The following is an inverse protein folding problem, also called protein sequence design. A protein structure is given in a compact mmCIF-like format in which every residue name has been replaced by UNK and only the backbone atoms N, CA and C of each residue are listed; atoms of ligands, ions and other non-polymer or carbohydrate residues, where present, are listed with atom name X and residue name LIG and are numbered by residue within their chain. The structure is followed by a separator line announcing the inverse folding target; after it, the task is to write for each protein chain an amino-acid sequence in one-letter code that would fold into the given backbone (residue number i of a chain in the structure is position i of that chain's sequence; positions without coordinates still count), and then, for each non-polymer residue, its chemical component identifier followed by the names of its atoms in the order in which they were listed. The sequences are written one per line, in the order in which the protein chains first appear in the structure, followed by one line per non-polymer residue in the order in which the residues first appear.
data_IF_300125342565
#
_entry.id   IF_300125342565
#
_cell.length_a   1.000
_cell.length_b   1.000
_cell.length_c   1.000
_cell.angle_alpha   90.00
_cell.angle_beta   90.00
_cell.angle_gamma   90.00
#
_symmetry.space_group_name_H-M   'P 1'
#
loop_
_entity.id
_entity.type
_entity.pdbx_description
1 polymer ?
#
# COMPACT_ATOMS: atom_id res chain seq x y z
N UNK A 1 -19.74 12.33 -2.46
CA UNK A 1 -19.01 12.57 -1.01
C UNK A 1 -17.53 12.55 -1.18
N UNK A 2 -16.80 13.19 -1.03
CA UNK A 2 -15.65 13.20 -0.94
C UNK A 2 -15.02 12.79 0.32
N UNK A 3 -14.17 11.62 0.24
CA UNK A 3 -14.00 11.16 1.62
C UNK A 3 -12.33 11.36 1.14
N UNK A 4 -11.70 12.12 2.34
CA UNK A 4 -10.35 12.61 2.26
C UNK A 4 -9.80 11.73 2.83
N UNK A 5 -8.57 10.96 2.89
CA UNK A 5 -7.73 10.51 3.93
C UNK A 5 -6.00 10.94 3.94
N UNK A 6 -6.12 12.07 4.55
CA UNK A 6 -5.19 12.38 4.97
C UNK A 6 -3.83 11.03 5.53
N UNK A 7 -2.73 11.09 5.11
CA UNK A 7 -1.68 10.33 5.32
C UNK A 7 -0.48 10.63 6.23
N UNK A 8 -0.66 11.02 7.66
CA UNK A 8 0.66 11.78 8.30
C UNK A 8 1.70 10.45 8.40
N UNK A 9 2.65 11.03 7.96
CA UNK A 9 4.10 10.03 7.76
C UNK A 9 4.79 10.59 8.74
N UNK A 10 5.32 10.21 9.95
CA UNK A 10 6.44 10.72 10.60
C UNK A 10 7.66 9.81 10.94
N UNK A 11 8.49 10.40 10.08
CA UNK A 11 10.04 10.06 10.04
C UNK A 11 10.73 10.23 11.38
N UNK A 12 11.55 9.53 11.81
CA UNK A 12 12.25 9.95 13.24
C UNK A 12 13.75 9.41 12.63
N UNK A 13 14.50 10.51 12.24
CA UNK A 13 15.46 10.39 12.28
C UNK A 13 16.63 9.98 13.50
N UNK A 14 17.92 9.44 13.24
CA UNK A 14 18.65 8.44 14.08
C UNK A 14 19.10 9.66 15.56
N UNK A 15 18.62 11.09 15.21
CA UNK A 15 19.30 12.15 16.33
C UNK A 15 18.33 13.00 17.37
N UNK A 16 17.26 12.16 17.02
CA UNK A 16 16.08 12.28 17.96
C UNK A 16 15.34 13.47 16.32
N UNK A 17 15.78 13.77 15.88
CA UNK A 17 14.97 14.77 15.09
C UNK A 17 13.96 14.14 14.27
N UNK A 18 12.94 14.51 14.64
CA UNK A 18 11.34 14.27 14.20
C UNK A 18 10.57 15.26 12.82
N UNK A 19 10.74 14.62 11.69
CA UNK A 19 10.48 15.07 10.76
C UNK A 19 8.91 14.70 10.11
N UNK A 20 7.98 15.30 10.57
CA UNK A 20 6.55 14.57 10.20
C UNK A 20 6.12 15.71 8.69
N UNK A 21 6.46 14.81 7.85
CA UNK A 21 5.73 15.72 6.77
C UNK A 21 4.22 14.95 6.50
N UNK A 22 3.28 16.54 6.48
CA UNK A 22 1.88 15.91 6.06
C UNK A 22 1.54 15.73 4.76
N UNK A 23 1.62 14.12 4.18
CA UNK A 23 1.18 14.35 3.12
C UNK A 23 -0.37 14.12 3.19
N UNK A 24 -1.28 15.30 2.80
CA UNK A 24 -2.47 15.04 2.39
C UNK A 24 -2.69 14.58 1.60
N UNK A 25 -2.97 12.68 1.91
CA UNK A 25 -3.60 12.39 0.15
C UNK A 25 -5.23 12.98 -0.14
N UNK A 26 -5.24 13.87 -0.91
CA UNK A 26 -6.29 14.06 -1.65
C UNK A 26 -6.44 13.06 -2.82
N UNK A 27 -7.48 12.35 -2.35
CA UNK A 27 -8.18 11.08 -3.72
C UNK A 27 -9.67 12.21 -4.23
N UNK A 28 -9.09 13.08 -5.14
CA UNK A 28 -10.32 13.51 -5.84
C UNK A 28 -10.75 12.95 -7.16
N UNK A 29 -11.87 12.10 -7.03
CA UNK A 29 -12.88 11.59 -7.55
C UNK A 29 -13.53 12.41 -8.82
N UNK A 30 -13.52 12.64 -10.03
CA UNK A 30 -14.30 13.03 -11.28
C UNK A 30 -15.05 11.37 -11.31
N UNK A 31 -16.25 11.54 -11.09
CA UNK A 31 -17.35 10.48 -12.32
C UNK A 31 -16.99 10.93 -13.33
N UNK A 32 -16.64 9.51 -14.48
CA UNK A 32 -17.45 9.41 -15.61
C UNK A 32 -16.85 8.26 -16.17
N UNK A 33 -17.76 7.41 -16.61
CA UNK A 33 -17.50 6.24 -17.23
C UNK A 33 -16.99 6.23 -17.70
N UNK A 34 -16.36 4.56 -18.72
CA UNK A 34 -15.82 4.11 -19.85
C UNK A 34 -14.13 4.05 -19.24
N UNK A 35 -13.59 3.14 -19.83
CA UNK A 35 -11.64 2.79 -19.10
C UNK A 35 -11.54 4.12 -19.80
N UNK A 36 -11.04 4.78 -18.91
CA UNK A 36 -10.46 6.03 -19.20
C UNK A 36 -9.60 6.81 -18.06
N UNK A 37 -8.26 6.21 -18.08
CA UNK A 37 -7.17 6.79 -17.19
C UNK A 37 -7.30 7.92 -17.13
N UNK A 38 -7.20 8.58 -16.50
CA UNK A 38 -7.08 10.18 -16.40
C UNK A 38 -5.70 10.28 -15.60
N UNK A 39 -4.98 10.85 -16.22
CA UNK A 39 -3.97 11.77 -16.00
C UNK A 39 -3.91 12.71 -15.66
N UNK A 40 -4.38 13.39 -14.20
CA UNK A 40 -4.06 14.51 -13.56
C UNK A 40 -2.21 14.18 -13.64
N UNK A 41 -1.65 15.47 -13.59
CA UNK A 41 -0.58 15.32 -13.06
C UNK A 41 0.21 15.02 -12.19
N UNK A 42 -0.92 14.49 -11.34
CA UNK A 42 -0.12 13.90 -10.23
C UNK A 42 -0.84 12.31 -9.44
N UNK A 43 -2.11 12.21 -10.28
CA UNK A 43 -2.72 11.08 -10.14
C UNK A 43 -2.86 10.11 -11.58
N UNK A 44 -2.71 8.72 -11.45
CA UNK A 44 -3.39 7.82 -12.51
C UNK A 44 -4.42 7.30 -11.86
N UNK A 45 -5.55 7.83 -11.96
CA UNK A 45 -6.94 6.70 -11.84
C UNK A 45 -7.79 6.08 -12.78
N UNK A 46 -7.89 4.68 -13.01
CA UNK A 46 -8.51 3.68 -13.39
C UNK A 46 -9.54 2.73 -13.02
N UNK A 47 -10.63 3.11 -13.93
CA UNK A 47 -11.78 2.12 -13.77
C UNK A 47 -11.07 0.63 -14.27
N UNK A 48 -11.24 -0.32 -13.63
CA UNK A 48 -10.67 -1.69 -14.91
C UNK A 48 -11.49 -2.56 -14.42
N UNK A 49 -12.19 -3.43 -15.33
CA UNK A 49 -13.49 -4.44 -15.14
C UNK A 49 -12.42 -5.49 -15.08
N UNK A 50 -12.76 -6.13 -13.53
CA UNK A 50 -12.81 -7.59 -13.51
C UNK A 50 -13.75 -8.41 -13.62
N UNK A 51 -13.24 -9.34 -14.67
CA UNK A 51 -14.15 -10.29 -15.33
C UNK A 51 -14.62 -11.42 -14.73
N UNK A 52 -13.64 -11.88 -13.59
CA UNK A 52 -13.49 -13.19 -13.18
C UNK A 52 -12.82 -13.00 -11.83
N UNK A 53 -14.02 -14.14 -11.00
CA UNK A 53 -12.94 -14.61 -9.44
C UNK A 53 -11.60 -14.79 -9.93
N UNK A 54 -10.98 -14.49 -8.60
CA UNK A 54 -9.68 -14.79 -8.11
C UNK A 54 -8.43 -13.94 -8.10
N UNK A 55 -7.42 -13.91 -7.59
CA UNK A 55 -6.14 -13.51 -6.88
C UNK A 55 -5.55 -12.56 -8.12
N UNK A 56 -5.26 -11.02 -7.36
CA UNK A 56 -4.30 -10.39 -8.72
C UNK A 56 -3.56 -9.64 -8.07
N UNK A 57 -2.79 -9.26 -8.62
CA UNK A 57 -1.34 -8.50 -8.27
C UNK A 57 -1.00 -7.27 -9.00
N UNK A 58 -1.20 -6.23 -8.23
CA UNK A 58 -0.85 -4.95 -8.71
C UNK A 58 0.73 -4.75 -8.82
N UNK A 59 1.60 -4.69 -9.57
CA UNK A 59 2.73 -4.02 -9.46
C UNK A 59 3.17 -2.34 -9.71
N UNK A 60 3.89 -2.02 -9.47
CA UNK A 60 4.31 -0.36 -9.57
C UNK A 60 5.85 -0.82 -9.68
N UNK A 61 5.93 0.15 -10.90
CA UNK A 61 6.83 0.07 -11.79
C UNK A 61 7.51 1.60 -11.61
N UNK A 62 8.47 1.89 -11.70
CA UNK A 62 9.27 3.33 -11.98
C UNK A 62 10.62 3.15 -12.84
N UNK A 63 10.23 3.46 -14.11
CA UNK A 63 11.38 3.35 -15.32
C UNK A 63 12.48 3.70 -15.03
N UNK A 64 13.41 3.35 -15.95
CA UNK A 64 14.97 3.22 -15.56
C UNK A 64 15.32 5.06 -15.05
N UNK A 65 14.68 6.08 -15.50
CA UNK A 65 15.01 7.57 -15.75
C UNK A 65 14.35 8.04 -15.13
N UNK A 66 13.86 7.11 -14.02
CA UNK A 66 13.16 8.18 -12.97
C UNK A 66 13.74 8.44 -11.76
N UNK A 67 13.20 9.29 -11.13
CA UNK A 67 13.50 9.46 -9.96
C UNK A 67 12.71 9.07 -8.68
N UNK A 68 13.59 7.92 -7.96
CA UNK A 68 13.00 7.59 -6.79
C UNK A 68 12.20 8.29 -6.23
N UNK A 69 11.44 7.68 -4.91
CA UNK A 69 10.58 8.23 -4.16
C UNK A 69 9.30 7.49 -3.56
N UNK A 70 8.44 8.24 -3.16
CA UNK A 70 7.39 7.59 -2.08
C UNK A 70 6.24 7.35 -3.46
N UNK A 71 5.37 6.50 -3.57
CA UNK A 71 4.46 5.98 -4.57
C UNK A 71 2.97 5.44 -3.31
N UNK A 72 2.27 5.65 -3.79
CA UNK A 72 0.74 4.63 -2.87
C UNK A 72 -0.19 4.00 -4.34
N UNK A 73 -1.17 3.13 -3.85
CA UNK A 73 -1.68 2.54 -4.44
C UNK A 73 -3.20 2.20 -4.18
N UNK A 74 -4.70 2.94 -4.51
CA UNK A 74 -5.47 2.64 -3.75
C UNK A 74 -6.31 1.47 -4.82
N UNK A 75 -6.86 0.54 -4.36
CA UNK A 75 -7.52 -0.41 -4.74
C UNK A 75 -8.89 -0.46 -4.00
N UNK A 76 -9.49 -0.09 -4.74
CA UNK A 76 -11.18 0.16 -3.82
C UNK A 76 -12.17 -0.73 -5.27
N UNK A 77 -13.20 -1.96 -4.48
CA UNK A 77 -14.02 -2.43 -5.55
C UNK A 77 -15.03 -1.92 -5.31
N UNK A 78 -16.09 -2.46 -6.42
CA UNK A 78 -17.70 -1.84 -6.74
C UNK A 78 -18.54 -2.64 -5.47
N UNK A 79 -17.74 -3.59 -4.58
CA UNK A 79 -18.57 -3.87 -4.02
C UNK A 79 -18.63 -3.74 -2.49
N UNK A 80 -17.00 -2.94 -2.54
CA UNK A 80 -17.11 -2.57 -1.08
C UNK A 80 -16.28 -3.05 -0.29
N UNK A 81 -15.46 -4.74 -0.98
CA UNK A 81 -15.40 -5.81 0.25
C UNK A 81 -14.44 -6.40 -0.44
N UNK A 82 -12.92 -6.53 0.11
CA UNK A 82 -12.06 -7.35 -0.11
C UNK A 82 -12.42 -8.51 0.64
N UNK A 83 -12.79 -9.79 -0.08
CA UNK A 83 -12.68 -10.93 0.88
C UNK A 83 -11.26 -11.26 0.75
N UNK A 84 -10.83 -12.15 1.73
CA UNK A 84 -9.55 -12.40 2.19
C UNK A 84 -8.29 -11.27 2.60
N UNK A 85 -7.32 -11.54 3.11
CA UNK A 85 -6.27 -10.93 3.36
C UNK A 85 -5.40 -10.20 2.79
N UNK A 86 -5.12 -9.19 2.51
CA UNK A 86 -4.35 -8.07 1.26
C UNK A 86 -2.53 -8.25 2.12
N UNK A 87 -2.01 -8.26 0.74
CA UNK A 87 -0.44 -8.27 0.79
C UNK A 87 -0.21 -6.94 0.06
N UNK A 88 1.09 -6.33 0.85
CA UNK A 88 1.23 -5.04 0.16
C UNK A 88 2.77 -5.26 0.10
N UNK A 89 3.85 -3.97 -0.34
CA UNK A 89 5.02 -4.52 -0.43
C UNK A 89 5.72 -3.12 -1.36
N UNK A 90 6.74 -3.42 -0.89
CA UNK A 90 7.58 -1.82 -1.45
C UNK A 90 8.88 -1.95 -1.27
N UNK A 91 9.73 -1.14 -1.50
CA UNK A 91 11.85 -0.65 -1.58
C UNK A 91 11.47 -0.49 -0.25
N UNK A 92 11.81 -1.58 0.58
CA UNK A 92 12.24 -0.81 2.03
C UNK A 92 13.48 -0.26 2.37
N UNK A 93 13.53 0.95 2.38
CA UNK A 93 14.78 2.16 2.23
C UNK A 93 15.39 1.73 3.44
N UNK A 94 16.34 2.38 3.48
CA UNK A 94 18.02 2.19 4.34
C UNK A 94 17.59 2.68 5.86
N UNK A 95 18.29 2.23 7.03
CA UNK A 95 18.29 3.00 7.74
C UNK A 95 17.14 3.86 8.54
N UNK A 96 16.30 2.63 8.46
CA UNK A 96 15.12 3.22 9.18
C UNK A 96 14.29 4.79 8.16
N UNK A 97 14.79 4.46 7.16
CA UNK A 97 13.77 5.34 6.11
C UNK A 97 12.36 4.94 5.92
N UNK A 98 11.91 5.96 4.94
CA UNK A 98 10.47 5.53 4.37
C UNK A 98 9.93 4.27 4.38
N UNK A 99 8.77 4.19 5.52
CA UNK A 99 8.19 3.02 5.51
C UNK A 99 7.34 2.40 4.22
N UNK A 100 7.00 1.20 4.22
CA UNK A 100 6.26 0.49 3.56
C UNK A 100 5.56 0.53 4.54
N UNK A 101 3.85 1.04 3.42
CA UNK A 101 2.59 0.71 4.62
C UNK A 101 1.47 0.20 3.65
N UNK A 102 0.40 -0.04 4.59
CA UNK A 102 -1.00 -0.60 4.25
C UNK A 102 -1.95 -0.09 4.82
N UNK A 103 -3.05 0.26 4.46
CA UNK A 103 -4.38 0.16 5.53
C UNK A 103 -5.45 -0.50 5.16
N UNK A 104 -5.82 -0.47 6.38
CA UNK A 104 -7.75 -0.88 6.09
C UNK A 104 -8.87 -0.36 7.56
N UNK A 105 -9.92 -0.95 7.46
CA UNK A 105 -10.32 -0.89 8.16
C UNK A 105 -11.62 -1.53 8.35
N UNK A 106 -11.33 -2.15 9.95
CA UNK A 106 -12.42 -3.34 10.19
C UNK A 106 -14.29 -2.21 10.95
N UNK A 107 -14.81 -3.60 10.15
CA UNK A 107 -16.15 -3.42 10.86
C UNK A 107 -16.53 -4.01 12.13
N UNK A 108 -15.95 -5.03 12.58
CA UNK A 108 -16.08 -5.50 13.84
C UNK A 108 -14.65 -5.57 14.66
N UNK A 109 -15.28 -5.75 15.76
CA UNK A 109 -13.89 -6.22 16.77
C UNK A 109 -13.33 -7.52 16.80
N UNK A 110 -12.26 -7.55 15.93
CA UNK A 110 -11.46 -8.58 16.06
C UNK A 110 -9.67 -8.67 15.89
N UNK A 111 -9.21 -10.04 15.95
CA UNK A 111 -7.94 -9.92 15.67
C UNK A 111 -7.56 -9.98 14.47
N UNK A 112 -6.09 -9.32 14.24
CA UNK A 112 -5.97 -9.28 13.11
C UNK A 112 -4.34 -9.92 12.83
N UNK A 113 -4.16 -10.80 12.20
CA UNK A 113 -3.37 -11.85 11.59
C UNK A 113 -2.11 -10.68 10.75
N UNK A 114 -0.86 -10.90 10.55
CA UNK A 114 0.04 -9.75 10.15
C UNK A 114 1.26 -10.53 10.02
N UNK A 115 2.11 -10.18 8.95
CA UNK A 115 3.62 -11.35 8.92
C UNK A 115 4.07 -10.47 7.63
N UNK A 116 5.11 -9.55 8.10
CA UNK A 116 5.95 -8.60 7.39
C UNK A 116 6.53 -10.01 6.64
N UNK A 117 7.37 -9.59 5.52
CA UNK A 117 8.46 -10.51 5.06
C UNK A 117 9.53 -9.84 4.37
N UNK A 118 10.87 -10.03 4.47
CA UNK A 118 12.14 -9.26 3.46
C UNK A 118 12.68 -9.99 2.78
N UNK A 119 12.48 -10.04 0.84
CA UNK A 119 12.78 -10.87 0.52
C UNK A 119 14.08 -10.46 -0.36
N UNK A 120 15.05 -9.75 0.06
CA UNK A 120 16.78 -9.89 -0.51
C UNK A 120 17.46 -10.65 0.53
N UNK A 121 16.99 -11.07 1.86
CA UNK A 121 17.71 -10.92 2.56
C UNK A 121 19.17 -10.09 3.17
N UNK A 122 18.99 -9.30 2.99
CA UNK A 122 19.61 -7.91 3.48
C UNK A 122 19.54 -7.38 4.76
N UNK A 123 18.19 -7.37 5.25
CA UNK A 123 17.55 -6.99 6.58
C UNK A 123 17.12 -8.08 7.03
N UNK A 124 17.84 -8.23 8.82
CA UNK A 124 17.47 -9.61 9.26
C UNK A 124 16.27 -8.89 10.37
N UNK A 125 15.72 -7.91 10.68
CA UNK A 125 14.64 -7.88 11.84
C UNK A 125 13.98 -6.19 11.10
N UNK A 126 12.90 -6.16 11.14
CA UNK A 126 11.96 -5.62 10.60
C UNK A 126 10.69 -5.05 11.87
N UNK A 127 10.73 -3.80 11.83
CA UNK A 127 9.92 -2.53 12.39
C UNK A 127 8.28 -2.84 12.21
N UNK A 128 7.61 -3.78 12.99
CA UNK A 128 6.09 -3.44 12.47
C UNK A 128 5.69 -2.36 13.22
N UNK A 129 4.54 -1.18 12.96
CA UNK A 129 3.90 -0.77 13.97
C UNK A 129 2.52 -0.66 13.09
N UNK A 130 1.55 -0.90 14.51
CA UNK A 130 -0.13 -1.00 14.14
C UNK A 130 -0.63 0.61 14.63
N UNK A 131 -0.72 1.61 13.84
CA UNK A 131 -1.48 2.46 14.69
C UNK A 131 -2.88 2.72 13.95
N UNK A 132 -4.08 2.76 15.35
CA UNK A 132 -5.93 3.50 14.85
C UNK A 132 -5.55 4.87 14.69
N UNK A 133 -6.10 5.20 13.19
CA UNK A 133 -6.34 6.47 13.03
C UNK A 133 -7.92 6.99 13.08
N UNK A 134 -7.92 8.07 13.65
CA UNK A 134 -9.21 9.08 13.67
C UNK A 134 -9.64 9.64 12.67
N UNK A 135 -11.03 9.27 11.96
CA UNK A 135 -11.16 9.54 10.95
C UNK A 135 -11.72 11.15 10.40
N UNK A 136 -11.98 12.24 11.94
CA UNK A 136 -12.47 13.05 11.81
C UNK A 136 -10.87 13.76 12.18
N UNK A 137 -10.36 13.63 13.01
CA UNK A 137 -9.08 14.22 13.79
C UNK A 137 -8.18 14.19 12.47
N UNK A 138 -7.82 12.79 12.27
CA UNK A 138 -6.72 12.32 11.45
C UNK A 138 -5.28 11.94 11.96
N UNK A 139 -5.44 11.96 13.32
CA UNK A 139 -4.74 11.97 14.73
C UNK A 139 -4.56 9.93 14.38
N UNK A 140 -3.75 9.66 15.01
CA UNK A 140 -2.64 8.13 15.00
C UNK A 140 -2.49 7.80 16.38
N UNK A 141 -3.07 7.02 16.82
CA UNK A 141 -2.57 6.18 18.19
C UNK A 141 -2.05 4.97 17.91
N UNK A 142 -0.70 4.93 18.71
CA UNK A 142 0.15 3.59 18.38
C UNK A 142 -0.18 2.88 19.26
N UNK A 143 -0.83 1.43 18.65
CA UNK A 143 -1.30 0.26 19.03
C UNK A 143 -0.60 -0.69 19.41
N UNK A 144 0.69 -1.01 18.50
CA UNK A 144 1.76 -1.85 18.60
C UNK A 144 2.50 -1.02 18.15
N UNK A 145 4.19 -1.47 18.38
CA UNK A 145 5.34 -1.21 17.41
C UNK A 145 6.52 -2.82 17.92
N UNK A 146 6.89 -3.18 17.16
CA UNK A 146 6.93 -5.02 17.09
C UNK A 146 8.74 -5.06 15.96
N UNK A 147 9.41 -5.35 16.91
CA UNK A 147 10.17 -5.96 15.79
C UNK A 147 10.44 -7.31 15.74
N UNK A 148 10.33 -7.80 14.41
CA UNK A 148 9.75 -9.16 13.78
C UNK A 148 10.90 -9.75 13.27
N UNK A 149 11.15 -10.93 13.10
CA UNK A 149 12.01 -11.84 11.92
C UNK A 149 11.07 -12.04 10.57
N UNK A 150 11.67 -11.88 9.36
CA UNK A 150 10.75 -12.06 8.52
C UNK A 150 10.08 -13.07 8.08
N UNK A 151 8.79 -13.21 7.65
CA UNK A 151 8.14 -14.20 7.92
C UNK A 151 7.05 -14.90 9.24
N UNK A 152 7.94 -13.94 10.36
CA UNK A 152 7.06 -14.63 11.33
C UNK A 152 5.48 -13.63 11.70
N UNK A 153 4.42 -14.79 11.63
CA UNK A 153 3.18 -14.56 12.59
C UNK A 153 3.02 -13.71 13.28
N UNK A 154 2.70 -12.47 13.89
CA UNK A 154 1.86 -11.79 14.68
C UNK A 154 0.49 -11.83 14.86
N UNK A 155 -0.36 -11.94 15.97
CA UNK A 155 -1.56 -12.16 15.84
C UNK A 155 -1.82 -11.27 17.23
N UNK A 156 -2.58 -9.73 16.42
CA UNK A 156 -3.36 -9.22 17.72
C UNK A 156 -4.03 -9.20 18.23
N UNK A 157 -4.16 -8.28 19.97
CA UNK A 157 -5.34 -8.78 20.72
C UNK A 157 -6.62 -8.14 19.71
N UNK A 158 -7.68 -8.52 20.50
CA UNK A 158 -9.07 -8.00 19.34
C UNK A 158 -8.72 -6.29 19.18
N UNK A 159 -9.11 -5.62 18.36
CA UNK A 159 -8.86 -4.26 17.58
C UNK A 159 -10.34 -4.03 17.55
N UNK A 160 -11.03 -2.44 18.11
CA UNK A 160 -11.84 -2.51 17.83
C UNK A 160 -12.40 -2.01 16.72
N UNK A 161 -13.66 -1.80 16.05
CA UNK A 161 -13.98 -1.01 14.82
C UNK A 161 -12.94 0.25 14.37
N UNK A 162 -13.13 0.40 13.15
CA UNK A 162 -12.17 1.75 13.01
C UNK A 162 -11.19 1.10 11.66
N UNK A 163 -10.59 2.39 11.28
CA UNK A 163 -9.35 2.98 10.19
C UNK A 163 -7.68 2.73 10.58
N UNK A 164 -6.81 1.36 10.31
CA UNK A 164 -5.79 1.03 10.57
C UNK A 164 -4.80 1.41 9.58
N UNK A 165 -3.64 1.76 10.06
CA UNK A 165 -2.28 1.95 9.28
C UNK A 165 -1.43 1.11 10.00
N UNK A 166 -0.83 0.29 9.02
CA UNK A 166 0.72 -0.83 9.20
C UNK A 166 1.55 -0.31 8.46
N UNK A 167 2.74 0.19 9.28
CA UNK A 167 3.86 0.11 9.05
C UNK A 167 4.69 -0.62 9.26
N UNK A 168 5.79 -0.81 7.72
CA UNK A 168 7.01 -1.44 8.07
C UNK A 168 8.71 -0.80 7.63
N UNK A 169 9.00 -0.90 8.74
CA UNK A 169 10.44 0.24 8.76
C UNK A 169 11.63 -1.13 8.68
N UNK A 170 12.89 -0.45 7.93
CA UNK A 170 14.05 -0.97 7.99
C UNK A 170 14.65 -0.63 9.48
N UNK A 171 15.23 -1.43 10.19
CA UNK A 171 15.98 -0.98 11.45
C UNK A 171 17.17 0.43 11.03
N UNK A 172 17.34 1.03 12.08
CA UNK A 172 18.68 2.13 12.09
C UNK A 172 20.02 1.08 11.65
N UNK A 173 20.82 1.49 10.46
CA UNK A 173 22.31 1.07 10.11
C UNK A 173 21.75 -0.31 8.91
N UNK A 174 20.43 -0.28 8.63
CA UNK A 174 20.18 -1.40 7.49
C UNK A 174 20.24 -0.89 6.61
N UNK A 175 20.78 -2.46 5.43
CA UNK A 175 20.64 -1.87 3.96
C UNK A 175 19.25 -1.47 3.38
N UNK A 176 19.21 -1.33 2.11
CA UNK A 176 18.29 -1.02 1.68
C UNK A 176 17.86 -2.85 1.35
N UNK A 177 15.93 -3.27 0.90
CA UNK A 177 15.89 -4.31 0.78
C UNK A 177 14.54 -4.14 0.27
N UNK A 178 14.10 -5.64 0.12
CA UNK A 178 12.54 -5.31 -0.01
C UNK A 178 11.29 -5.86 0.33
N UNK A 179 10.77 -5.37 1.11
CA UNK A 179 9.92 -5.46 1.75
C UNK A 179 8.63 -5.93 1.79
N UNK A 180 7.53 -6.82 2.09
CA UNK A 180 6.46 -6.72 1.78
C UNK A 180 5.56 -6.93 3.84
N UNK A 181 4.22 -7.04 3.80
CA UNK A 181 2.96 -7.57 4.94
C UNK A 181 1.99 -7.86 4.58
N UNK A 182 1.64 -9.05 4.84
CA UNK A 182 0.43 -9.92 4.77
C UNK A 182 -0.44 -9.59 5.59
N UNK A 183 -1.53 -8.81 5.39
CA UNK A 183 -2.53 -8.65 6.45
C UNK A 183 -4.12 -9.35 6.34
N UNK A 184 -4.47 -9.97 7.80
CA UNK A 184 -5.39 -10.92 7.38
C UNK A 184 -6.18 -10.91 8.45
N UNK A 185 -7.92 -10.34 8.58
CA UNK A 185 -8.93 -10.43 8.76
C UNK A 185 -10.37 -10.70 8.18
N UNK A 186 -11.29 -11.01 9.06
CA UNK A 186 -12.53 -11.47 8.94
C UNK A 186 -13.48 -10.17 8.31
N UNK A 187 -13.72 -8.90 8.59
CA UNK A 187 -14.11 -8.12 8.81
C UNK A 187 -13.62 -6.58 8.14
N UNK A 188 -13.02 -6.91 7.57
CA UNK A 188 -11.92 -5.91 6.52
C UNK A 188 -12.55 -5.04 5.46
N UNK A 189 -13.21 -4.04 5.28
CA UNK A 189 -13.86 -3.31 4.59
C UNK A 189 -12.80 -3.26 3.15
N UNK A 190 -13.37 -3.46 2.48
CA UNK A 190 -13.08 -2.75 1.04
C UNK A 190 -12.45 -1.67 0.92
N UNK A 191 -11.73 -0.93 -0.18
CA UNK A 191 -10.41 -0.01 -0.20
C UNK A 191 -9.23 -0.10 0.80
N UNK A 192 -8.44 -0.73 -0.03
CA UNK A 192 -6.93 -0.90 0.60
C UNK A 192 -6.04 0.35 -0.23
N UNK A 193 -4.93 0.75 0.57
CA UNK A 193 -4.27 1.66 0.37
C UNK A 193 -3.16 1.52 0.60
N UNK A 194 -2.07 1.26 0.04
CA UNK A 194 -0.82 0.54 0.35
C UNK A 194 0.12 1.48 -0.41
N UNK A 195 1.34 1.45 -0.09
CA UNK A 195 2.45 2.39 -0.77
C UNK A 195 3.86 1.90 0.47
N UNK A 196 4.88 3.15 -0.33
CA UNK A 196 6.50 2.74 0.34
C UNK A 196 7.23 3.62 -0.31
N UNK A 197 8.19 3.00 -0.43
CA UNK A 197 9.56 3.84 -1.68
C UNK A 197 9.50 2.76 -2.63
N UNK A 198 9.59 3.85 -3.91
CA UNK A 198 9.66 3.13 -5.07
C UNK A 198 11.26 3.72 -5.73
N UNK A 199 12.12 2.74 -6.30
CA UNK A 199 13.03 3.02 -7.30
C UNK A 199 12.86 2.51 -8.64
N UNK A 200 14.10 2.60 -8.84
CA UNK A 200 14.24 1.92 -10.77
C UNK A 200 14.51 0.35 -10.63
N UNK A 201 15.39 0.43 -9.56
CA UNK A 201 15.52 -1.58 -8.91
C UNK A 201 14.47 -2.30 -8.93
N UNK A 202 13.49 -1.90 -7.97
CA UNK A 202 12.89 -2.86 -7.87
C UNK A 202 10.90 -2.52 -7.77
N UNK A 203 10.43 -3.25 -7.12
CA UNK A 203 8.51 -3.43 -7.77
C UNK A 203 8.27 -2.85 -5.77
N UNK A 204 6.91 -1.65 -6.87
CA UNK A 204 5.89 -2.07 -5.21
C UNK A 204 4.85 -2.50 -5.74
N UNK A 205 4.28 -3.40 -4.64
CA UNK A 205 2.98 -4.42 -5.29
C UNK A 205 1.50 -4.43 -3.97
N UNK A 206 0.79 -4.49 -4.69
CA UNK A 206 -0.52 -4.79 -4.04
C UNK A 206 -0.82 -5.98 -4.68
N UNK A 207 -1.27 -7.24 -3.81
CA UNK A 207 -2.00 -8.66 -3.80
C UNK A 207 -3.65 -8.55 -3.22
N UNK A 208 -4.52 -8.55 -3.88
CA UNK A 208 -5.76 -8.64 -3.40
C UNK A 208 -6.58 -9.81 -3.90
N UNK A 209 -7.87 -10.28 -3.48
CA UNK A 209 -8.56 -11.38 -4.43
C UNK A 209 -9.95 -10.10 -4.88
N UNK A 210 -10.64 -10.66 -5.92
CA UNK A 210 -11.95 -10.17 -6.35
C UNK A 210 -12.71 -11.56 -6.26
N UNK A 211 -13.75 -11.19 -5.43
CA UNK A 211 -14.78 -12.59 -5.48
C UNK A 211 -15.50 -12.86 -6.39
N UNK A 212 -16.13 -11.96 -7.00
CA UNK A 212 -16.85 -11.94 -8.10
C UNK A 212 -16.88 -10.81 -8.95
N UNK A 213 -17.02 -10.97 -10.15
CA UNK A 213 -16.72 -9.82 -11.34
C UNK A 213 -17.02 -8.73 -11.27
N UNK A 214 -16.92 -7.38 -11.83
CA UNK A 214 -17.17 -6.25 -11.03
C UNK A 214 -15.92 -5.52 -11.15
N UNK A 215 -16.25 -3.76 -11.15
CA UNK A 215 -15.52 -2.95 -11.38
C UNK A 215 -14.87 -2.66 -10.16
N UNK A 216 -13.56 -2.18 -10.58
CA UNK A 216 -12.60 -2.00 -9.37
C UNK A 216 -12.14 -0.34 -9.49
N UNK A 217 -11.84 0.39 -8.66
CA UNK A 217 -10.81 1.18 -9.12
C UNK A 217 -9.85 1.18 -8.68
N UNK A 218 -8.79 1.56 -9.19
CA UNK A 218 -7.42 1.72 -9.10
C UNK A 218 -7.00 3.61 -9.04
N UNK A 219 -6.11 3.78 -7.74
CA UNK A 219 -5.92 5.19 -7.99
C UNK A 219 -4.29 5.05 -7.59
N UNK A 220 -2.98 4.84 -8.66
CA UNK A 220 -1.98 5.29 -8.00
C UNK A 220 -1.75 6.89 -7.72
N UNK A 221 -0.65 7.03 -7.05
CA UNK A 221 -0.18 7.80 -6.42
C UNK A 221 1.21 7.99 -5.96
N UNK A 222 1.48 9.16 -6.91
CA UNK A 222 3.11 9.79 -6.77
C UNK A 222 3.58 11.14 -7.06
N UNK A 223 4.96 11.57 -7.13
CA UNK A 223 5.09 12.86 -7.67
C UNK A 223 4.69 13.98 -6.50
N UNK A 224 3.67 14.88 -7.22
CA UNK A 224 2.94 15.80 -6.47
C UNK A 224 2.33 15.70 -5.04
N UNK A 225 1.74 14.33 -5.04
CA UNK A 225 0.77 13.76 -3.94
C UNK A 225 1.80 13.34 -3.40
N UNK A 226 2.99 13.29 -3.15
CA UNK A 226 3.87 13.53 -2.16
C UNK A 226 4.93 14.39 -1.84
N UNK A 227 4.66 15.62 -2.74
CA UNK A 227 5.27 16.68 -2.64
C UNK A 227 6.60 16.36 -3.24
N UNK A 228 7.84 16.69 -2.85
CA UNK A 228 9.06 16.55 -3.24
C UNK A 228 9.51 15.34 -3.03
N UNK A 229 9.17 14.52 -2.09
CA UNK A 229 9.35 12.93 -1.64
C UNK A 229 8.79 12.06 -2.98
N UNK A 230 8.05 12.72 -3.62
CA UNK A 230 7.54 11.30 -4.10
C UNK A 230 8.23 11.12 -5.74
N UNK A 231 8.10 9.64 -6.14
CA UNK A 231 8.59 9.26 -7.12
C UNK A 231 8.24 10.00 -8.22
N UNK A 232 8.99 10.45 -9.63
CA UNK A 232 8.85 11.00 -10.15
C UNK A 232 9.56 10.54 -11.89
N UNK A 233 9.06 11.01 -12.92
CA UNK A 233 9.14 9.87 -13.95
C UNK A 233 7.99 9.47 -14.66
N UNK A 234 8.24 8.14 -15.28
CA UNK A 234 6.87 7.66 -15.87
C UNK A 234 6.98 6.36 -15.08
N UNK A 235 5.90 6.18 -14.38
CA UNK A 235 5.56 5.15 -13.31
C UNK A 235 4.09 4.00 -14.20
N UNK A 236 4.64 3.18 -14.18
CA UNK A 236 4.23 1.53 -14.71
C UNK A 236 3.19 1.05 -13.60
N UNK A 237 2.08 0.73 -14.03
CA UNK A 237 1.29 -0.15 -13.24
C UNK A 237 0.82 -0.90 -13.64
N UNK A 238 1.21 -2.64 -13.77
CA UNK A 238 0.39 -3.72 -13.91
C UNK A 238 -0.36 -4.56 -13.30
N UNK A 239 -1.42 -5.20 -13.66
CA UNK A 239 -2.29 -5.71 -12.74
C UNK A 239 -2.35 -7.24 -13.38
N UNK A 240 -1.42 -8.01 -12.87
CA UNK A 240 -1.62 -9.65 -12.85
C UNK A 240 -3.15 -10.41 -12.33
N UNK A 241 -3.33 -11.03 -13.36
CA UNK A 241 -4.19 -12.70 -12.41
C UNK A 241 -3.31 -13.68 -12.19
N UNK A 242 -3.23 -13.95 -10.79
CA UNK A 242 -2.67 -15.41 -10.51
C UNK A 242 -3.59 -16.02 -10.49
N UNK A 243 -2.57 -17.68 -11.54
CA UNK A 243 -3.64 -18.54 -11.00
C UNK A 243 -3.56 -19.65 -9.83
N UNK A 244 -3.58 -20.87 -10.06
CA UNK A 244 -3.68 -21.97 -8.57
C UNK A 244 -2.26 -22.13 -8.42
N UNK A 245 -1.75 -22.45 -9.63
CA UNK A 245 -0.36 -22.66 -9.53
C UNK A 245 0.93 -21.48 -9.37
N UNK A 246 0.59 -20.42 -9.20
CA UNK A 246 1.02 -19.01 -8.81
C UNK A 246 1.55 -18.93 -10.09
N UNK A 247 1.15 -19.16 -11.28
CA UNK A 247 1.42 -18.51 -12.28
C UNK A 247 1.05 -17.05 -12.62
N UNK A 248 1.59 -15.76 -13.41
CA UNK A 248 0.76 -14.23 -13.39
C UNK A 248 0.86 -14.14 -14.66
N UNK A 249 -0.51 -13.77 -15.50
CA UNK A 249 -0.64 -13.21 -16.59
C UNK A 249 -1.16 -12.02 -16.71
N UNK A 250 -0.24 -11.36 -17.20
CA UNK A 250 -0.62 -9.51 -17.17
C UNK A 250 -1.85 -9.70 -17.72
N UNK A 251 -3.05 -8.83 -16.93
CA UNK A 251 -4.58 -8.88 -17.19
C UNK A 251 -4.76 -7.43 -17.46
N UNK A 252 -4.12 -6.17 -17.17
CA UNK A 252 -4.32 -5.29 -17.60
C UNK A 252 -3.04 -4.20 -17.27
N UNK A 253 -2.75 -2.81 -17.72
CA UNK A 253 -1.65 -2.52 -17.68
C UNK A 253 -2.29 -0.52 -18.00
N UNK A 254 -1.56 0.49 -17.30
CA UNK A 254 -1.74 1.96 -17.67
C UNK A 254 -0.61 2.43 -18.94
N UNK A 255 -0.13 1.76 -19.37
CA UNK A 255 0.99 2.03 -20.01
C UNK A 255 0.62 1.38 -21.72
N UNK A 256 0.77 1.81 -22.16
CA UNK A 256 0.48 1.39 -23.78
C UNK A 256 1.61 1.29 -24.51
N UNK A 257 2.10 0.36 -24.95
CA UNK A 257 3.01 -0.44 -25.90
C UNK A 257 3.25 0.11 -27.40
#
# INVERSE_FOLDING_TARGET
MIVLYGIHLTVTGTNGTTDSDKAEVIVNCPHTGGEKCHDGEDAITCNVPFNRAGFYVADVILANDGKEGAWGLSVSPSSGMNEGGFNGGAILKENGGMPGFITFQLTKREAVSLTPYEYTGKVSLLTVKVEKQDVNTHERTLIYSKEMSSGTRFTTQPLEPGYYVVTVYSQSDSPRGVSGISINASSMLGSVNLGGWLDTTGVGFGAFYIANPQEVKLALLSGKNYSDIGARGQIVLNVYYQDDDGNRQLYWTNYEQ
#
